data_IF_771759422253
#
_entry.id   IF_771759422253
#
_cell.length_a   1.000
_cell.length_b   1.000
_cell.length_c   1.000
_cell.angle_alpha   90.00
_cell.angle_beta   90.00
_cell.angle_gamma   90.00
#
_symmetry.space_group_name_H-M   'P 1'
#
loop_
_entity.id
_entity.type
_entity.pdbx_description
1 polymer ?
#
# COMPACT_ATOMS: atom_id res chain seq x y z
N UNK A 1 2.49 7.17 29.70
CA UNK A 1 3.84 7.52 29.95
C UNK A 1 4.55 8.36 28.73
N UNK A 2 4.38 8.12 27.54
CA UNK A 2 4.85 8.63 26.58
C UNK A 2 4.76 10.19 26.28
N UNK A 3 4.04 11.24 27.49
CA UNK A 3 3.65 12.26 27.29
C UNK A 3 4.83 13.29 27.59
N UNK A 4 5.39 12.77 28.57
CA UNK A 4 6.40 13.54 28.92
C UNK A 4 7.39 13.82 28.66
N UNK A 5 8.18 12.98 27.72
CA UNK A 5 9.39 13.43 26.39
C UNK A 5 9.01 14.61 25.74
N UNK A 6 8.03 15.11 25.33
CA UNK A 6 8.30 16.15 24.22
C UNK A 6 7.90 17.25 24.56
N UNK A 7 7.98 17.10 26.03
CA UNK A 7 7.96 18.99 26.66
C UNK A 7 9.59 19.28 26.87
N UNK A 8 10.61 18.71 26.49
CA UNK A 8 11.61 19.39 27.62
C UNK A 8 12.93 20.12 26.04
N UNK A 9 13.01 19.81 24.83
CA UNK A 9 13.66 20.13 23.65
C UNK A 9 13.37 21.21 22.71
N UNK A 10 12.86 22.37 23.86
CA UNK A 10 12.46 23.97 23.15
C UNK A 10 13.02 25.11 23.07
N UNK A 11 14.29 25.44 23.86
CA UNK A 11 15.08 26.51 23.74
C UNK A 11 16.55 26.07 23.25
N UNK A 12 16.82 27.48 22.94
CA UNK A 12 18.52 27.64 22.00
C UNK A 12 18.00 27.52 21.05
N UNK A 13 17.41 28.29 20.12
CA UNK A 13 17.76 29.27 18.93
C UNK A 13 18.50 30.81 19.04
N UNK A 14 19.81 30.44 18.53
CA UNK A 14 20.98 31.36 18.87
C UNK A 14 20.34 32.94 17.22
N UNK A 15 20.12 33.91 17.95
CA UNK A 15 20.37 34.79 16.39
C UNK A 15 21.64 35.10 15.71
N UNK A 16 21.83 35.20 14.68
CA UNK A 16 22.97 35.89 13.60
C UNK A 16 22.10 37.08 13.18
N UNK A 17 22.94 37.95 13.64
CA UNK A 17 22.86 39.18 12.46
C UNK A 17 22.80 40.00 11.24
N UNK A 18 21.85 40.07 10.65
CA UNK A 18 21.90 40.96 9.17
C UNK A 18 23.25 41.97 9.48
N UNK A 19 24.01 42.30 8.66
CA UNK A 19 24.56 43.38 8.38
C UNK A 19 24.67 44.30 7.33
N UNK A 20 24.21 45.37 7.07
CA UNK A 20 24.11 46.31 5.81
C UNK A 20 25.78 47.10 5.48
N UNK A 21 25.72 47.09 4.32
CA UNK A 21 26.84 48.22 3.75
C UNK A 21 27.55 47.47 2.19
N UNK A 22 27.84 48.50 1.28
CA UNK A 22 27.05 49.57 0.92
C UNK A 22 27.90 50.27 -0.61
N UNK A 23 27.36 50.89 -1.03
CA UNK A 23 27.68 51.55 -2.85
C UNK A 23 28.72 52.35 -2.70
N UNK A 24 29.32 52.50 -3.53
CA UNK A 24 30.44 53.23 -4.35
C UNK A 24 31.24 53.16 -5.85
N UNK A 25 31.21 54.35 -6.27
CA UNK A 25 30.87 54.23 -7.64
C UNK A 25 32.86 54.01 -8.63
N UNK A 26 32.66 53.11 -9.39
CA UNK A 26 33.27 53.59 -10.88
C UNK A 26 34.49 54.43 -11.21
N UNK A 27 35.26 53.80 -12.03
CA UNK A 27 36.18 54.23 -12.59
C UNK A 27 36.72 52.97 -13.38
N UNK A 28 36.95 53.49 -14.80
CA UNK A 28 37.96 52.71 -16.24
C UNK A 28 39.26 53.16 -16.53
N UNK A 29 39.81 52.64 -17.03
CA UNK A 29 40.97 52.63 -17.83
C UNK A 29 40.90 51.74 -18.83
N UNK A 30 41.60 51.26 -19.74
CA UNK A 30 41.43 51.36 -21.59
C UNK A 30 42.89 50.73 -21.86
N UNK A 31 43.06 49.43 -22.82
CA UNK A 31 44.44 49.31 -23.25
C UNK A 31 45.77 48.77 -22.75
N UNK A 32 46.11 47.80 -23.35
CA UNK A 32 46.37 47.23 -24.43
C UNK A 32 46.05 45.67 -24.25
N UNK A 33 46.26 45.00 -25.19
CA UNK A 33 46.53 45.17 -26.94
C UNK A 33 47.65 44.41 -27.09
N UNK A 34 47.78 42.98 -27.27
CA UNK A 34 48.63 41.99 -28.09
C UNK A 34 47.64 40.81 -28.46
N UNK A 35 48.00 40.48 -29.29
CA UNK A 35 47.60 38.74 -29.87
C UNK A 35 48.31 37.71 -30.30
N UNK A 36 48.14 36.41 -30.14
CA UNK A 36 48.70 35.57 -30.38
C UNK A 36 48.19 34.37 -31.08
N UNK A 37 48.16 33.43 -31.58
CA UNK A 37 47.26 32.54 -32.42
C UNK A 37 46.74 31.36 -32.54
N UNK A 38 45.66 30.79 -32.72
CA UNK A 38 45.69 29.53 -33.37
C UNK A 38 45.94 28.27 -32.29
N UNK A 39 44.82 27.89 -31.56
CA UNK A 39 44.48 26.54 -31.75
C UNK A 39 43.38 26.22 -31.71
N UNK A 40 42.62 25.31 -32.36
CA UNK A 40 41.66 24.95 -32.22
C UNK A 40 41.12 24.61 -31.29
N UNK A 41 39.81 24.83 -30.84
CA UNK A 41 38.85 23.64 -29.70
C UNK A 41 38.23 23.20 -30.10
N UNK A 42 38.24 21.67 -30.02
CA UNK A 42 37.09 20.89 -30.39
C UNK A 42 35.84 20.74 -29.44
N UNK A 43 34.88 21.16 -30.42
CA UNK A 43 33.87 21.13 -29.21
C UNK A 43 33.42 19.71 -29.28
N UNK A 44 33.58 18.80 -27.89
CA UNK A 44 32.86 17.88 -27.74
C UNK A 44 31.81 17.47 -26.76
N UNK A 45 30.92 17.78 -27.93
CA UNK A 45 28.99 18.09 -27.49
C UNK A 45 28.58 16.70 -27.20
N UNK A 46 29.55 16.19 -25.72
CA UNK A 46 29.22 14.83 -25.07
C UNK A 46 28.09 15.31 -23.65
N UNK A 47 27.21 16.22 -24.58
CA UNK A 47 25.99 16.57 -23.51
C UNK A 47 24.59 15.51 -23.16
N UNK A 48 25.46 14.37 -22.64
CA UNK A 48 24.63 13.67 -21.95
C UNK A 48 23.40 14.32 -20.94
N UNK A 49 22.33 13.75 -21.40
CA UNK A 49 21.37 14.17 -20.55
C UNK A 49 20.71 14.17 -18.74
N UNK A 50 21.93 15.25 -18.39
CA UNK A 50 22.06 15.01 -17.26
C UNK A 50 20.53 14.59 -16.16
N UNK A 51 20.65 13.24 -15.83
CA UNK A 51 19.31 12.73 -15.34
C UNK A 51 18.78 13.20 -13.98
N UNK A 52 17.31 13.64 -14.80
CA UNK A 52 16.71 15.34 -13.60
C UNK A 52 16.62 14.10 -11.80
N UNK A 53 17.72 14.95 -11.20
CA UNK A 53 18.08 14.61 -10.24
C UNK A 53 16.04 14.38 -9.22
N UNK A 54 15.72 13.28 -8.86
CA UNK A 54 14.49 13.05 -8.03
C UNK A 54 14.55 13.42 -6.61
N UNK A 55 13.85 14.57 -6.91
CA UNK A 55 13.21 15.61 -5.47
C UNK A 55 12.10 14.89 -4.43
N UNK A 56 11.54 14.95 -3.31
CA UNK A 56 10.84 14.52 -2.62
C UNK A 56 9.60 14.78 -3.38
N UNK A 57 9.98 16.08 -3.69
CA UNK A 57 8.20 16.84 -4.62
C UNK A 57 8.13 16.04 -5.65
N UNK A 58 8.81 15.23 -6.13
CA UNK A 58 8.35 14.64 -7.25
C UNK A 58 7.89 12.95 -6.70
N UNK A 59 8.84 12.73 -5.56
CA UNK A 59 8.86 11.42 -5.34
C UNK A 59 6.99 11.47 -4.65
N UNK A 60 7.10 12.52 -4.32
CA UNK A 60 5.34 12.85 -4.21
C UNK A 60 4.68 13.42 -5.66
N UNK A 61 4.42 14.45 -6.60
CA UNK A 61 3.86 14.76 -7.83
C UNK A 61 3.00 14.02 -8.67
N UNK A 62 3.22 12.15 -8.39
CA UNK A 62 2.46 11.44 -9.40
C UNK A 62 1.48 10.20 -8.58
N UNK A 63 0.31 11.04 -8.35
CA UNK A 63 -0.40 10.43 -7.46
C UNK A 63 -0.17 8.81 -6.05
N UNK A 64 -0.31 7.96 -7.29
CA UNK A 64 -0.81 6.54 -6.74
C UNK A 64 -0.26 5.16 -7.48
N UNK A 65 0.93 5.13 -7.94
CA UNK A 65 1.39 4.27 -9.00
C UNK A 65 2.35 3.11 -7.99
N UNK A 66 2.61 3.68 -6.89
CA UNK A 66 3.29 2.67 -5.42
C UNK A 66 2.23 2.11 -4.64
N UNK A 67 2.50 0.99 -4.31
CA UNK A 67 1.84 0.09 -3.71
C UNK A 67 2.57 -0.55 -2.73
N UNK A 68 2.74 -0.28 -1.75
CA UNK A 68 4.00 -0.28 -0.57
C UNK A 68 3.29 -1.44 0.52
N UNK A 69 4.10 -2.51 0.69
CA UNK A 69 3.93 -3.52 1.24
C UNK A 69 4.57 -3.55 2.61
N UNK A 70 3.57 -3.47 3.34
CA UNK A 70 4.02 -3.75 5.25
C UNK A 70 5.03 -5.36 5.07
N UNK A 71 3.90 -6.20 4.61
CA UNK A 71 4.67 -7.47 4.69
C UNK A 71 5.53 -7.92 3.19
N UNK A 72 6.88 -8.13 3.08
CA UNK A 72 7.74 -8.45 2.08
C UNK A 72 7.73 -9.93 2.30
N UNK A 73 6.76 -10.27 1.62
CA UNK A 73 6.73 -12.30 0.68
C UNK A 73 7.17 -12.24 -0.58
N UNK A 74 7.69 -13.55 -0.54
CA UNK A 74 7.17 -13.60 -2.63
C UNK A 74 5.71 -15.28 -2.48
N UNK A 75 5.88 -15.16 -3.93
CA UNK A 75 5.19 -16.41 -4.40
C UNK A 75 6.02 -17.56 -4.84
N UNK A 76 6.33 -18.59 -4.44
CA UNK A 76 6.70 -19.85 -4.75
C UNK A 76 5.83 -20.28 -5.68
N UNK A 77 6.61 -20.59 -6.64
CA UNK A 77 6.09 -21.14 -8.28
C UNK A 77 5.50 -22.84 -8.10
N UNK A 78 5.91 -23.37 -6.99
CA UNK A 78 5.12 -24.71 -6.62
C UNK A 78 5.44 -24.31 -4.79
N UNK A 79 4.13 -24.51 -4.15
CA UNK A 79 3.45 -24.90 -2.71
C UNK A 79 2.47 -23.86 -2.62
N UNK A 80 1.82 -24.38 -1.02
CA UNK A 80 0.28 -23.91 -1.13
C UNK A 80 -0.48 -23.00 -1.39
N UNK A 81 0.17 -21.77 -1.09
CA UNK A 81 -0.66 -20.89 -1.30
C UNK A 81 -0.99 -20.98 -3.29
N UNK A 82 0.32 -20.80 -4.27
CA UNK A 82 -0.36 -21.10 -5.33
C UNK A 82 -1.02 -22.31 -6.01
N UNK A 83 -0.77 -23.25 -5.30
CA UNK A 83 -1.88 -24.26 -5.39
C UNK A 83 -3.21 -24.35 -5.29
N UNK A 84 -2.98 -23.20 -4.11
CA UNK A 84 -4.59 -22.96 -3.88
C UNK A 84 -5.40 -22.08 -4.22
N UNK A 85 -4.84 -21.35 -4.41
CA UNK A 85 -5.00 -19.86 -5.90
C UNK A 85 -5.00 -20.65 -7.53
N UNK A 86 -5.31 -21.99 -7.39
CA UNK A 86 -5.40 -22.41 -8.80
C UNK A 86 -6.27 -22.67 -8.39
N UNK A 87 -6.21 -24.01 -7.05
CA UNK A 87 -7.48 -25.13 -7.03
C UNK A 87 -8.73 -24.01 -6.86
N UNK A 88 -8.86 -22.61 -5.93
CA UNK A 88 -9.83 -21.93 -5.92
C UNK A 88 -10.68 -21.43 -7.00
N UNK A 89 -9.94 -21.07 -7.93
CA UNK A 89 -9.53 -20.14 -9.50
C UNK A 89 -9.60 -18.38 -8.96
N UNK A 90 -9.44 -18.31 -7.59
CA UNK A 90 -8.92 -17.19 -6.91
C UNK A 90 -7.96 -16.06 -7.65
N UNK A 91 -7.21 -16.96 -8.46
CA UNK A 91 -6.02 -17.04 -9.60
C UNK A 91 -6.25 -15.73 -10.73
N UNK A 92 -7.46 -15.99 -11.02
CA UNK A 92 -8.35 -15.06 -12.18
C UNK A 92 -8.11 -13.60 -11.74
N UNK A 93 -8.43 -13.28 -10.10
CA UNK A 93 -8.24 -11.78 -9.64
C UNK A 93 -7.49 -11.10 -9.45
N UNK A 94 -5.58 -12.03 -9.89
CA UNK A 94 -4.46 -11.20 -9.61
C UNK A 94 -3.32 -11.80 -11.10
N UNK A 95 -2.42 -10.61 -11.45
CA UNK A 95 -1.54 -10.78 -12.07
C UNK A 95 -0.10 -11.11 -11.28
N UNK A 96 0.83 -11.78 -12.37
CA UNK A 96 1.56 -12.32 -11.39
C UNK A 96 3.29 -11.81 -12.23
N UNK A 97 4.72 -11.46 -11.83
CA UNK A 97 5.24 -11.37 -12.34
C UNK A 97 6.48 -11.99 -11.50
N UNK A 98 7.55 -12.60 -12.63
CA UNK A 98 8.47 -13.69 -12.24
C UNK A 98 9.54 -12.38 -11.53
N UNK A 99 10.24 -13.30 -10.53
CA UNK A 99 11.45 -12.73 -9.44
C UNK A 99 12.99 -12.57 -10.75
N UNK A 100 13.03 -12.28 -11.38
CA UNK A 100 14.36 -12.18 -12.09
C UNK A 100 15.73 -12.73 -11.90
N UNK A 101 16.08 -11.88 -10.81
CA UNK A 101 17.50 -12.23 -10.41
C UNK A 101 17.29 -12.54 -8.70
N UNK A 102 18.41 -13.82 -8.62
CA UNK A 102 18.60 -13.56 -7.30
C UNK A 102 20.20 -13.22 -7.37
N UNK A 103 20.13 -12.57 -6.02
CA UNK A 103 21.62 -11.89 -5.67
C UNK A 103 22.17 -12.42 -3.99
N UNK A 104 23.65 -12.27 -4.20
CA UNK A 104 24.02 -12.50 -2.65
C UNK A 104 24.77 -11.19 -2.83
N UNK A 105 25.05 -10.95 -1.49
CA UNK A 105 26.20 -10.33 -1.14
C UNK A 105 27.62 -10.67 -0.34
N UNK A 106 28.53 -10.57 -0.87
CA UNK A 106 29.86 -11.40 -0.58
C UNK A 106 30.74 -10.19 -0.81
N UNK A 107 32.00 -10.39 0.16
CA UNK A 107 32.96 -9.66 -0.11
C UNK A 107 33.04 -8.00 -0.33
N UNK A 108 31.51 -7.47 0.23
CA UNK A 108 31.29 -6.28 0.24
C UNK A 108 30.40 -5.64 -1.26
N UNK A 109 30.62 -6.54 -2.18
CA UNK A 109 29.73 -6.72 -3.36
C UNK A 109 28.68 -6.65 -3.67
N UNK A 110 27.27 -7.13 -4.16
CA UNK A 110 26.21 -7.31 -4.49
C UNK A 110 26.99 -8.23 -5.66
N UNK A 111 26.89 -9.16 -5.96
CA UNK A 111 26.71 -10.10 -7.14
C UNK A 111 25.72 -11.04 -7.52
N UNK A 112 24.91 -11.15 -8.77
CA UNK A 112 23.94 -11.86 -8.99
C UNK A 112 24.16 -13.74 -9.13
N UNK A 113 23.93 -14.19 -8.23
CA UNK A 113 24.03 -15.80 -8.67
C UNK A 113 23.16 -16.29 -10.09
N UNK A 114 23.80 -16.72 -10.74
CA UNK A 114 23.37 -17.27 -12.16
C UNK A 114 22.57 -18.58 -11.97
N UNK A 115 20.94 -18.31 -12.16
CA UNK A 115 19.93 -19.53 -12.08
C UNK A 115 19.46 -19.70 -13.00
N UNK A 116 20.02 -19.02 -14.51
CA UNK A 116 19.36 -19.61 -15.61
C UNK A 116 20.82 -19.73 -16.60
N UNK A 117 20.72 -20.37 -17.74
CA UNK A 117 21.60 -20.26 -18.88
C UNK A 117 21.62 -18.45 -19.40
N UNK A 118 20.64 -17.65 -19.40
CA UNK A 118 20.21 -16.78 -19.97
C UNK A 118 20.28 -15.43 -19.46
N UNK A 119 19.93 -15.07 -18.12
CA UNK A 119 19.59 -13.94 -16.90
C UNK A 119 20.44 -12.72 -16.95
N UNK A 120 21.50 -12.73 -18.32
CA UNK A 120 22.33 -11.56 -18.47
C UNK A 120 22.52 -9.73 -18.47
N UNK A 121 20.90 -9.78 -18.56
CA UNK A 121 21.01 -8.56 -18.60
C UNK A 121 19.55 -7.56 -18.63
N UNK A 122 19.39 -6.58 -17.69
CA UNK A 122 18.91 -5.16 -18.23
C UNK A 122 17.82 -3.80 -17.42
N UNK A 123 17.59 -2.33 -17.11
CA UNK A 123 17.38 -0.59 -16.56
C UNK A 123 15.71 -0.12 -17.16
N UNK A 124 14.90 0.77 -16.74
CA UNK A 124 14.45 0.91 -15.32
C UNK A 124 12.92 2.02 -14.98
N UNK A 125 11.85 2.58 -14.03
CA UNK A 125 10.56 2.18 -13.89
C UNK A 125 9.40 3.64 -13.76
N UNK A 126 8.28 4.07 -13.01
CA UNK A 126 7.26 4.84 -12.90
C UNK A 126 6.06 4.85 -11.37
N UNK A 127 5.51 5.82 -10.31
CA UNK A 127 5.66 7.21 -9.79
C UNK A 127 4.40 7.14 -8.59
N UNK A 128 4.73 8.41 -7.66
CA UNK A 128 3.63 8.53 -6.46
C UNK A 128 3.29 10.07 -5.56
N UNK A 129 2.12 10.68 -5.33
CA UNK A 129 1.77 11.95 -4.50
C UNK A 129 0.89 11.64 -3.00
N UNK A 130 0.07 11.48 -3.53
CA UNK A 130 -1.03 11.75 -2.70
C UNK A 130 -1.17 11.16 -1.33
N UNK A 131 -0.65 10.37 -0.61
CA UNK A 131 -1.32 9.43 0.22
C UNK A 131 -1.10 9.73 1.93
N UNK A 132 0.48 11.19 1.77
CA UNK A 132 0.61 11.39 3.37
C UNK A 132 -0.74 12.69 3.36
N UNK A 133 -0.71 13.79 2.86
CA UNK A 133 -1.76 14.78 3.05
C UNK A 133 -3.29 14.34 3.74
N UNK A 134 -3.69 13.00 2.77
CA UNK A 134 -4.75 12.60 3.29
C UNK A 134 -5.19 12.49 4.59
N UNK A 135 -3.90 11.19 5.42
CA UNK A 135 -4.11 11.04 6.35
C UNK A 135 -4.49 11.68 7.19
N UNK A 136 -3.59 12.55 7.54
CA UNK A 136 -3.70 14.16 8.51
C UNK A 136 -4.85 14.45 8.57
N UNK A 137 -5.85 14.64 7.05
CA UNK A 137 -7.29 15.16 7.52
C UNK A 137 -8.16 14.13 7.94
N UNK A 138 -7.78 12.85 7.90
CA UNK A 138 -9.07 12.34 8.12
C UNK A 138 -8.57 12.03 9.89
N UNK A 139 -7.77 11.98 9.90
CA UNK A 139 -7.14 11.96 11.37
C UNK A 139 -8.07 13.04 12.65
N UNK A 140 -7.51 14.41 11.95
CA UNK A 140 -8.83 15.88 12.36
C UNK A 140 -10.48 15.18 12.02
N UNK A 141 -10.80 14.73 10.77
CA UNK A 141 -12.29 14.33 10.83
C UNK A 141 -12.69 13.37 11.87
N UNK A 142 -11.78 12.68 12.63
CA UNK A 142 -12.20 11.44 13.59
C UNK A 142 -13.00 12.64 14.84
N UNK A 143 -12.18 13.42 15.24
CA UNK A 143 -12.29 14.21 16.35
C UNK A 143 -12.36 15.59 16.30
N UNK A 144 -12.89 15.98 15.19
CA UNK A 144 -13.47 17.37 15.03
C UNK A 144 -14.44 18.43 15.43
N UNK A 145 -15.18 17.72 16.93
CA UNK A 145 -15.84 18.25 17.62
C UNK A 145 -15.05 18.88 19.29
N UNK A 146 -13.80 17.96 18.88
CA UNK A 146 -12.54 18.71 19.72
C UNK A 146 -11.96 20.15 19.27
N UNK A 147 -12.23 19.94 17.97
CA UNK A 147 -11.85 21.07 17.38
C UNK A 147 -12.19 22.26 16.64
N UNK A 148 -12.93 22.65 17.20
CA UNK A 148 -13.90 24.03 16.71
C UNK A 148 -13.41 24.94 16.24
N UNK A 149 -12.13 25.20 16.87
CA UNK A 149 -11.59 26.55 16.10
C UNK A 149 -10.84 26.26 14.70
N UNK A 150 -10.56 24.84 13.93
CA UNK A 150 -10.01 24.76 12.91
C UNK A 150 -11.62 25.08 12.11
N UNK A 151 -12.95 25.41 11.80
CA UNK A 151 -13.70 25.47 11.00
C UNK A 151 -15.13 26.29 11.70
N UNK A 152 -14.83 26.85 13.07
CA UNK A 152 -16.24 27.64 13.02
C UNK A 152 -16.39 28.94 12.04
N UNK A 153 -15.61 29.12 11.25
CA UNK A 153 -15.30 30.56 10.25
C UNK A 153 -16.25 29.92 8.85
N UNK A 154 -16.22 28.63 8.37
CA UNK A 154 -16.43 27.90 7.80
C UNK A 154 -18.11 27.17 8.29
N UNK A 155 -18.30 26.82 9.29
CA UNK A 155 -19.97 26.09 9.81
C UNK A 155 -20.62 26.06 8.98
N UNK A 156 -21.43 27.48 8.17
CA UNK A 156 -22.34 27.70 7.21
C UNK A 156 -21.86 27.67 5.51
N UNK A 157 -20.76 27.65 6.13
CA UNK A 157 -20.18 27.63 4.48
C UNK A 157 -19.91 26.17 3.55
N UNK A 158 -19.99 25.99 2.23
CA UNK A 158 -19.66 24.57 1.39
C UNK A 158 -18.74 23.81 1.68
N UNK A 159 -18.93 22.66 2.51
CA UNK A 159 -17.26 21.59 2.47
C UNK A 159 -16.62 22.12 1.53
N UNK A 160 -17.17 21.79 0.28
CA UNK A 160 -16.23 21.90 -0.54
C UNK A 160 -15.26 23.44 -0.93
N UNK A 161 -15.82 24.29 0.02
CA UNK A 161 -14.63 25.40 -0.06
C UNK A 161 -14.04 25.44 1.30
N UNK A 162 -14.09 24.57 2.54
CA UNK A 162 -13.98 24.36 3.73
C UNK A 162 -12.35 23.72 3.30
N UNK A 163 -12.66 22.56 2.32
CA UNK A 163 -12.01 21.76 1.90
C UNK A 163 -10.61 22.38 1.11
N UNK A 164 -10.95 23.54 0.26
CA UNK A 164 -9.99 24.30 -0.51
C UNK A 164 -8.77 25.18 0.23
N UNK A 165 -9.40 25.29 1.67
CA UNK A 165 -8.02 25.86 2.66
C UNK A 165 -7.20 25.30 3.51
N UNK A 166 -7.55 23.96 3.57
CA UNK A 166 -7.21 22.66 4.07
C UNK A 166 -5.81 22.25 3.35
N UNK A 167 -4.67 21.80 4.09
CA UNK A 167 -3.82 21.46 3.15
C UNK A 167 -3.61 20.26 2.35
N UNK A 168 -4.34 20.09 1.59
CA UNK A 168 -5.16 19.20 0.42
C UNK A 168 -4.44 19.70 -0.58
N UNK A 169 -4.36 18.33 -1.59
CA UNK A 169 -4.27 18.86 -3.36
C UNK A 169 -6.04 19.04 -3.70
N UNK A 170 -5.69 19.58 -4.71
CA UNK A 170 -7.36 19.26 -5.71
C UNK A 170 -7.99 17.81 -5.64
N UNK A 171 -7.01 17.05 -5.81
CA UNK A 171 -7.62 15.13 -6.27
C UNK A 171 -7.79 15.06 -4.83
N UNK A 172 -7.54 15.17 -3.76
CA UNK A 172 -7.66 15.00 -2.38
C UNK A 172 -9.10 15.38 -2.14
N UNK A 173 -9.37 16.65 -2.31
CA UNK A 173 -10.46 17.18 -2.34
C UNK A 173 -11.59 16.58 -2.95
N UNK A 174 -11.09 16.40 -4.14
CA UNK A 174 -12.14 15.33 -5.01
C UNK A 174 -12.84 13.76 -4.03
N UNK A 175 -11.59 13.41 -3.50
CA UNK A 175 -11.62 11.88 -2.82
C UNK A 175 -12.12 11.89 -1.59
N UNK A 176 -12.17 13.02 -1.09
CA UNK A 176 -12.59 13.19 0.74
C UNK A 176 -14.03 13.94 0.13
N UNK A 177 -14.52 14.65 -0.61
CA UNK A 177 -15.70 15.18 -0.93
C UNK A 177 -16.71 14.10 -1.45
N UNK A 178 -16.39 13.16 -2.30
CA UNK A 178 -17.25 12.37 -3.23
C UNK A 178 -17.13 10.69 -3.12
N UNK A 179 -15.44 10.48 -2.02
CA UNK A 179 -15.30 9.25 -2.00
C UNK A 179 -15.34 8.59 -0.70
N UNK A 180 -15.40 9.53 0.57
CA UNK A 180 -15.34 9.64 1.73
C UNK A 180 -16.37 9.98 2.44
N UNK A 181 -16.74 11.29 2.32
CA UNK A 181 -18.05 11.96 2.84
C UNK A 181 -19.27 11.53 1.78
N UNK A 182 -18.79 11.55 0.66
CA UNK A 182 -20.38 11.04 -0.27
C UNK A 182 -21.32 11.91 -0.42
N UNK A 183 -21.16 13.55 -0.42
CA UNK A 183 -21.65 14.55 0.04
C UNK A 183 -21.85 15.45 -1.75
N UNK A 184 -22.83 16.21 -1.68
CA UNK A 184 -23.18 17.33 -2.65
C UNK A 184 -22.10 18.65 -2.60
N UNK A 185 -21.46 18.75 -3.29
CA UNK A 185 -20.30 19.98 -3.23
C UNK A 185 -20.93 21.28 -2.58
N UNK A 186 -22.37 21.58 -2.22
CA UNK A 186 -23.18 22.70 -1.94
C UNK A 186 -23.51 22.32 -0.01
N UNK A 187 -23.16 21.03 0.24
CA UNK A 187 -23.11 20.41 1.45
C UNK A 187 -22.61 21.46 2.77
N UNK A 188 -22.97 21.50 3.73
CA UNK A 188 -22.46 22.62 4.56
C UNK A 188 -21.25 21.41 5.31
N UNK A 189 -20.05 22.46 5.58
CA UNK A 189 -18.86 22.64 6.47
C UNK A 189 -18.75 21.47 7.60
N UNK A 190 -19.89 21.11 8.15
CA UNK A 190 -20.26 20.67 9.81
C UNK A 190 -20.83 19.05 8.89
N UNK A 191 -21.75 19.24 8.07
CA UNK A 191 -22.16 17.80 8.06
C UNK A 191 -21.64 17.54 6.95
N UNK A 192 -20.80 17.88 6.02
CA UNK A 192 -19.60 17.10 5.30
C UNK A 192 -18.45 16.52 6.38
N UNK A 193 -18.15 17.28 7.24
CA UNK A 193 -17.26 16.36 8.67
C UNK A 193 -18.03 15.45 9.32
N UNK A 194 -19.23 15.59 9.37
CA UNK A 194 -19.78 14.46 10.26
C UNK A 194 -19.98 13.64 9.05
N UNK A 195 -20.16 13.28 7.79
CA UNK A 195 -20.30 12.08 6.70
C UNK A 195 -18.89 11.84 6.59
N UNK A 196 -18.02 12.41 7.04
CA UNK A 196 -16.61 11.86 6.86
C UNK A 196 -16.08 11.08 8.10
N UNK A 197 -16.11 11.20 9.60
CA UNK A 197 -16.61 11.13 10.21
C UNK A 197 -16.82 9.92 10.70
N UNK A 198 -18.51 9.51 10.33
CA UNK A 198 -19.32 8.49 10.36
C UNK A 198 -18.51 7.19 9.32
N UNK A 199 -18.22 7.68 7.95
CA UNK A 199 -17.64 6.61 7.28
C UNK A 199 -16.14 6.18 7.81
N UNK A 200 -15.46 7.35 8.44
CA UNK A 200 -14.24 6.70 8.80
C UNK A 200 -14.57 5.55 10.03
N UNK A 201 -16.01 6.01 10.92
CA UNK A 201 -16.15 5.49 11.93
C UNK A 201 -16.75 3.52 11.92
N UNK A 202 -17.22 4.02 10.51
CA UNK A 202 -17.75 2.19 10.28
C UNK A 202 -16.53 1.51 9.71
N UNK A 203 -15.02 1.76 9.93
CA UNK A 203 -14.31 1.19 9.59
C UNK A 203 -13.96 0.43 10.48
N UNK A 204 -14.59 -0.82 11.06
CA UNK A 204 -14.07 -2.25 10.98
C UNK A 204 -13.53 -2.37 12.84
N UNK A 205 -14.19 -1.90 13.67
CA UNK A 205 -14.33 -1.86 15.11
C UNK A 205 -15.49 -2.63 16.04
N UNK A 206 -15.14 -4.18 16.53
CA UNK A 206 -15.56 -4.84 17.43
C UNK A 206 -15.15 -4.13 18.96
N UNK A 207 -16.47 -3.91 19.59
CA UNK A 207 -16.19 -3.58 21.13
C UNK A 207 -16.25 -4.70 21.65
N UNK A 208 -16.94 -5.58 21.69
CA UNK A 208 -17.08 -6.94 22.64
C UNK A 208 -17.23 -8.58 21.90
N UNK A 209 -17.07 -9.50 22.53
CA UNK A 209 -16.87 -10.75 22.57
C UNK A 209 -18.32 -10.71 23.44
N UNK A 210 -19.39 -11.58 23.36
CA UNK A 210 -20.40 -11.59 23.85
C UNK A 210 -20.61 -13.51 24.65
N UNK A 211 -20.25 -13.38 25.49
CA UNK A 211 -19.73 -14.60 26.14
C UNK A 211 -20.95 -15.14 27.14
N UNK A 212 -21.95 -16.44 26.75
CA UNK A 212 -22.50 -17.02 28.02
C UNK A 212 -21.84 -17.89 29.19
N UNK A 213 -22.25 -17.90 29.69
CA UNK A 213 -21.67 -18.17 31.36
C UNK A 213 -21.74 -19.23 31.63
N UNK A 214 -23.08 -19.73 31.53
CA UNK A 214 -22.95 -21.22 31.82
C UNK A 214 -21.88 -22.43 30.74
N UNK A 215 -22.35 -22.13 29.06
CA UNK A 215 -21.18 -22.89 28.19
C UNK A 215 -20.16 -22.80 27.94
N UNK A 216 -19.47 -21.22 28.54
CA UNK A 216 -18.30 -20.56 28.56
C UNK A 216 -18.04 -20.43 27.17
N UNK A 217 -18.89 -20.27 26.41
CA UNK A 217 -18.95 -20.30 24.61
C UNK A 217 -19.47 -19.32 24.21
N UNK A 218 -18.80 -18.20 23.25
CA UNK A 218 -18.90 -17.11 22.51
C UNK A 218 -20.44 -17.29 21.61
N UNK A 219 -21.27 -16.34 21.82
CA UNK A 219 -22.34 -16.40 21.25
C UNK A 219 -22.74 -15.49 20.11
N UNK A 220 -22.07 -14.32 20.10
CA UNK A 220 -22.16 -12.82 18.92
C UNK A 220 -21.04 -11.89 19.81
N UNK A 221 -20.55 -10.78 18.46
CA UNK A 221 -19.97 -9.55 18.79
C UNK A 221 -21.06 -8.58 19.28
N UNK A 222 -20.91 -8.13 19.64
CA UNK A 222 -21.05 -6.32 20.20
C UNK A 222 -20.59 -5.41 18.58
N UNK A 223 -20.71 -4.77 17.75
CA UNK A 223 -20.01 -3.83 16.77
C UNK A 223 -19.76 -2.52 17.77
N UNK A 224 -19.21 -1.53 16.70
CA UNK A 224 -19.30 -0.60 17.69
C UNK A 224 -20.12 0.61 17.60
N UNK A 225 -21.22 0.23 16.91
CA UNK A 225 -22.94 0.68 16.76
C UNK A 225 -23.85 0.36 18.19
N UNK A 226 -23.16 -0.89 19.19
CA UNK A 226 -24.01 -1.56 19.84
C UNK A 226 -24.80 -2.41 19.10
N UNK A 227 -25.00 -2.95 17.78
CA UNK A 227 -25.21 -3.79 17.46
C UNK A 227 -24.80 -5.04 17.66
N UNK A 228 -25.83 -6.41 18.36
CA UNK A 228 -25.31 -8.12 18.61
C UNK A 228 -25.59 -8.70 17.51
N UNK A 229 -24.30 -9.13 16.87
CA UNK A 229 -24.69 -10.27 15.74
C UNK A 229 -23.93 -11.26 15.82
N UNK A 230 -24.63 -12.43 15.90
CA UNK A 230 -24.85 -13.33 16.50
C UNK A 230 -24.16 -14.61 15.64
N UNK A 231 -23.03 -15.18 15.96
CA UNK A 231 -22.81 -16.59 15.07
C UNK A 231 -22.13 -17.81 16.15
N UNK A 232 -22.07 -18.70 14.67
CA UNK A 232 -21.50 -20.28 15.63
C UNK A 232 -20.07 -20.35 16.07
N UNK A 233 -19.62 -19.65 14.88
CA UNK A 233 -17.56 -19.65 15.12
C UNK A 233 -17.32 -18.12 15.14
N UNK A 234 -16.40 -17.59 15.24
CA UNK A 234 -15.49 -16.57 15.51
C UNK A 234 -13.83 -16.36 15.18
N UNK A 235 -13.98 -16.07 14.03
CA UNK A 235 -12.52 -16.04 13.81
C UNK A 235 -11.90 -14.70 13.94
N UNK A 236 -10.90 -14.51 14.52
CA UNK A 236 -10.15 -13.14 15.04
C UNK A 236 -8.49 -13.04 14.87
N UNK A 237 -8.15 -11.96 14.62
CA UNK A 237 -6.50 -11.42 14.06
C UNK A 237 -6.16 -11.79 15.11
N UNK A 238 -4.86 -11.93 15.70
CA UNK A 238 -4.29 -11.70 17.28
C UNK A 238 -4.20 -10.04 17.52
N UNK A 239 -4.06 -9.08 16.74
CA UNK A 239 -4.37 -7.61 16.70
C UNK A 239 -5.64 -7.23 17.35
N UNK A 240 -6.74 -7.87 17.22
CA UNK A 240 -8.05 -7.58 17.45
C UNK A 240 -8.22 -7.80 19.24
N UNK A 241 -7.45 -8.43 19.55
CA UNK A 241 -7.77 -9.21 21.16
C UNK A 241 -7.13 -8.04 21.84
N UNK A 242 -7.90 -7.86 22.98
CA UNK A 242 -7.64 -7.34 24.31
C UNK A 242 -6.31 -7.56 24.99
N UNK A 243 -5.90 -6.40 25.58
CA UNK A 243 -4.33 -6.51 26.13
C UNK A 243 -4.48 -7.98 27.64
N UNK A 244 -5.57 -7.81 27.75
CA UNK A 244 -5.46 -8.55 29.18
C UNK A 244 -5.90 -10.23 28.46
N UNK A 245 -6.58 -10.80 27.86
CA UNK A 245 -6.12 -11.36 26.39
C UNK A 245 -5.00 -11.97 26.49
N UNK A 246 -4.57 -10.91 25.46
CA UNK A 246 -2.91 -11.53 25.73
C UNK A 246 -1.66 -11.11 25.99
N UNK A 247 -2.10 -10.90 27.71
CA UNK A 247 -1.28 -10.53 29.05
C UNK A 247 -0.48 -11.99 29.21
N UNK A 248 0.96 -11.70 28.36
CA UNK A 248 1.99 -13.11 28.93
C UNK A 248 2.29 -13.56 27.86
N UNK A 249 2.00 -13.72 26.53
CA UNK A 249 1.82 -14.09 25.20
C UNK A 249 3.16 -13.42 24.35
N UNK A 250 4.14 -14.89 24.30
CA UNK A 250 5.31 -14.18 23.99
C UNK A 250 5.65 -14.42 22.31
N UNK A 251 5.16 -12.80 22.07
CA UNK A 251 5.40 -12.87 20.95
C UNK A 251 6.92 -12.35 20.20
N UNK A 252 6.87 -12.95 18.90
CA UNK A 252 8.53 -12.24 17.95
C UNK A 252 7.82 -11.26 17.60
N UNK A 253 9.09 -10.68 17.35
CA UNK A 253 9.46 -9.33 16.31
C UNK A 253 10.16 -9.86 14.82
N UNK A 254 9.03 -8.70 13.74
CA UNK A 254 10.19 -8.81 12.55
C UNK A 254 10.40 -7.55 11.92
N UNK A 255 11.94 -7.47 11.93
CA UNK A 255 12.36 -5.61 11.39
C UNK A 255 12.00 -5.66 9.94
N UNK A 256 11.55 -4.70 10.30
CA UNK A 256 11.32 -4.34 8.29
C UNK A 256 11.92 -2.69 8.12
N UNK A 257 12.22 -3.01 6.78
CA UNK A 257 12.73 -1.31 6.19
C UNK A 257 12.07 -1.66 4.86
N UNK A 258 11.91 0.02 4.32
CA UNK A 258 10.82 0.16 3.08
C UNK A 258 11.56 1.64 2.71
N UNK A 259 12.57 1.35 1.49
CA UNK A 259 13.40 2.24 1.11
C UNK A 259 12.81 2.52 -0.47
N UNK A 260 12.94 3.99 -1.17
CA UNK A 260 12.57 4.38 -2.22
C UNK A 260 14.03 4.82 -2.59
N UNK A 261 14.66 4.28 -3.70
CA UNK A 261 16.36 4.58 -4.80
C UNK A 261 15.98 4.89 -5.54
N UNK A 262 16.83 5.42 -6.73
CA UNK A 262 17.23 6.05 -7.66
C UNK A 262 17.82 4.78 -8.47
N UNK A 263 18.39 4.33 -8.09
CA UNK A 263 18.75 3.32 -9.31
C UNK A 263 18.48 1.66 -7.98
N UNK A 264 18.99 0.65 -8.95
CA UNK A 264 18.91 -1.13 -8.22
C UNK A 264 20.00 -1.28 -7.97
N UNK A 265 19.93 -2.18 -7.11
CA UNK A 265 20.90 -1.95 -6.24
C UNK A 265 22.16 -3.16 -7.12
N UNK A 266 21.91 -3.90 -8.69
CA UNK A 266 23.00 -4.31 -9.49
C UNK A 266 22.04 -3.99 -11.18
N UNK A 267 23.11 -2.95 -11.96
CA UNK A 267 23.65 -2.00 -12.74
C UNK A 267 22.91 -3.18 -13.84
N UNK A 268 22.08 -2.56 -14.94
CA UNK A 268 21.91 -3.39 -16.53
C UNK A 268 21.44 -2.33 -17.14
N UNK A 269 20.40 -2.66 -18.75
CA UNK A 269 20.26 -1.15 -19.46
C UNK A 269 18.68 -0.95 -19.64
N UNK A 270 17.79 -2.01 -19.86
CA UNK A 270 16.58 -1.94 -20.07
C UNK A 270 15.77 -2.93 -18.98
N UNK A 271 15.15 -2.65 -17.72
CA UNK A 271 14.61 -3.15 -16.86
C UNK A 271 12.83 -2.85 -16.42
N UNK A 272 12.37 -3.23 -15.34
CA UNK A 272 11.72 -4.71 -15.87
C UNK A 272 12.46 -5.91 -14.82
N UNK A 273 13.31 -5.43 -14.11
CA UNK A 273 14.42 -6.67 -13.21
C UNK A 273 13.16 -6.93 -11.67
N UNK A 274 13.31 -7.46 -11.07
CA UNK A 274 12.70 -8.08 -9.61
C UNK A 274 14.01 -8.89 -9.11
N UNK A 275 14.28 -8.36 -8.35
CA UNK A 275 15.93 -9.31 -7.47
C UNK A 275 15.14 -9.98 -5.95
N UNK A 276 15.63 -10.70 -6.15
CA UNK A 276 16.08 -10.71 -4.15
C UNK A 276 17.51 -11.33 -3.97
N UNK A 277 18.27 -10.07 -3.13
CA UNK A 277 19.30 -10.36 -2.34
C UNK A 277 19.33 -10.46 -1.01
N UNK A 278 20.25 -11.63 -0.73
CA UNK A 278 20.66 -12.60 0.84
C UNK A 278 21.41 -11.83 1.22
N UNK A 279 21.80 -11.33 2.29
CA UNK A 279 22.89 -10.45 3.11
C UNK A 279 23.11 -11.62 4.07
N UNK A 280 24.01 -11.90 4.16
CA UNK A 280 24.53 -13.00 5.49
C UNK A 280 24.91 -11.77 6.90
N UNK A 281 24.57 -12.96 7.99
CA UNK A 281 25.12 -12.08 9.09
C UNK A 281 26.47 -11.94 9.30
N UNK A 282 26.62 -10.55 9.38
CA UNK A 282 28.04 -9.87 10.05
C UNK A 282 28.72 -10.26 11.06
N UNK A 283 27.93 -11.13 11.79
CA UNK A 283 28.59 -11.31 13.43
C UNK A 283 27.81 -12.65 13.76
N UNK A 284 28.47 -13.65 14.61
CA UNK A 284 27.79 -14.46 14.95
C UNK A 284 26.44 -14.17 16.01
N UNK A 285 25.50 -14.86 15.85
CA UNK A 285 24.39 -14.41 16.49
C UNK A 285 23.01 -13.46 15.72
N UNK A 286 23.88 -12.84 14.73
CA UNK A 286 23.29 -12.07 13.78
C UNK A 286 22.13 -12.55 13.29
N UNK A 287 20.87 -12.07 12.38
CA UNK A 287 20.30 -12.44 11.44
C UNK A 287 20.50 -11.79 10.19
N UNK A 288 20.15 -13.01 9.22
CA UNK A 288 20.42 -12.49 7.93
C UNK A 288 19.61 -11.85 7.57
N UNK A 289 19.50 -11.03 6.72
CA UNK A 289 18.74 -10.31 6.04
C UNK A 289 18.30 -10.12 4.31
N UNK A 290 16.70 -10.34 4.71
CA UNK A 290 16.43 -10.66 2.70
C UNK A 290 15.89 -8.81 2.54
N UNK A 291 16.55 -8.95 1.52
CA UNK A 291 16.28 -7.81 0.65
C UNK A 291 15.48 -8.28 -0.73
N UNK A 292 14.55 -7.39 -1.30
CA UNK A 292 13.50 -7.63 -2.08
C UNK A 292 13.63 -6.55 -2.67
N UNK A 293 14.00 -6.06 -4.10
CA UNK A 293 13.95 -5.09 -4.96
C UNK A 293 12.49 -5.45 -6.02
N UNK A 294 11.71 -4.36 -5.95
CA UNK A 294 11.25 -4.10 -7.23
C UNK A 294 10.69 -2.91 -8.07
N UNK A 295 10.92 -3.15 -9.17
CA UNK A 295 10.76 -2.31 -10.04
C UNK A 295 9.47 -1.88 -10.96
N UNK A 296 9.34 -0.98 -11.34
CA UNK A 296 7.65 -0.25 -11.17
C UNK A 296 6.73 -1.39 -12.58
N UNK A 297 7.38 -2.29 -12.68
CA UNK A 297 6.69 -3.45 -13.66
C UNK A 297 5.39 -3.87 -12.62
N UNK A 298 5.62 -4.12 -11.38
CA UNK A 298 5.42 -4.38 -10.36
C UNK A 298 3.91 -3.73 -9.82
N UNK A 299 4.05 -2.57 -10.45
CA UNK A 299 3.01 -1.52 -10.33
C UNK A 299 2.82 -1.10 -8.29
N UNK A 300 4.33 -1.16 -8.34
CA UNK A 300 5.07 -0.92 -6.76
C UNK A 300 5.93 0.49 -6.23
N UNK A 301 6.11 0.84 -7.57
CA UNK A 301 7.42 1.70 -7.41
C UNK A 301 7.15 3.08 -8.10
N UNK A 302 8.48 4.03 -8.21
CA UNK A 302 8.53 5.44 -8.95
C UNK A 302 9.82 5.20 -10.21
N UNK A 303 9.31 6.54 -10.72
CA UNK A 303 10.36 7.22 -12.12
C UNK A 303 12.02 6.77 -11.56
N UNK A 304 12.33 6.31 -12.45
CA UNK A 304 13.93 5.41 -12.39
C UNK A 304 13.95 5.62 -10.75
N UNK A 305 13.03 4.28 -10.10
CA UNK A 305 13.46 4.45 -8.64
C UNK A 305 12.82 2.67 -8.41
N UNK A 306 13.06 2.00 -7.36
CA UNK A 306 12.84 0.53 -6.63
C UNK A 306 12.12 0.82 -5.50
N UNK A 307 11.39 0.37 -5.21
CA UNK A 307 10.54 -0.16 -3.86
C UNK A 307 11.84 -1.20 -3.29
N UNK A 308 12.40 -1.17 -2.08
CA UNK A 308 13.24 -2.01 -1.62
C UNK A 308 12.87 -2.41 -0.64
N UNK A 309 12.82 -3.48 -0.01
CA UNK A 309 12.06 -3.94 1.11
C UNK A 309 13.18 -4.89 1.93
N UNK A 310 13.56 -4.62 3.25
CA UNK A 310 14.47 -5.21 3.92
C UNK A 310 13.92 -6.14 4.95
N UNK A 311 13.88 -7.47 5.17
CA UNK A 311 13.01 -7.79 6.68
C UNK A 311 14.32 -9.03 7.34
N UNK A 312 14.34 -9.01 8.43
CA UNK A 312 14.89 -10.28 9.50
C UNK A 312 14.32 -10.49 10.75
N UNK A 313 14.25 -11.45 11.15
CA UNK A 313 14.30 -11.34 12.56
C UNK A 313 14.39 -10.60 13.48
N UNK A 314 13.68 -9.89 14.54
CA UNK A 314 14.35 -8.85 14.77
C UNK A 314 15.37 -9.18 16.07
N UNK A 315 16.40 -8.01 16.72
CA UNK A 315 16.93 -8.59 17.45
C UNK A 315 16.60 -7.02 18.50
N UNK A 316 16.35 -5.83 17.74
CA UNK A 316 16.72 -4.40 18.48
C UNK A 316 15.35 -3.84 17.72
N UNK A 317 15.28 -2.17 17.34
CA UNK A 317 14.66 -1.88 16.72
C UNK A 317 14.84 -2.24 15.22
N UNK A 318 14.10 -2.09 14.18
CA UNK A 318 14.18 -1.78 13.15
C UNK A 318 15.33 -1.26 12.34
N UNK A 319 15.53 -0.43 12.51
CA UNK A 319 16.62 0.37 12.11
C UNK A 319 17.80 -0.26 12.87
N UNK A 320 17.90 -0.39 14.30
CA UNK A 320 19.40 -1.35 14.48
C UNK A 320 20.19 -2.64 13.57
N UNK A 321 18.66 -3.17 13.38
CA UNK A 321 18.89 -4.39 12.77
C UNK A 321 19.20 -4.08 11.08
N UNK A 322 18.39 -3.19 10.71
CA UNK A 322 18.60 -3.07 8.90
C UNK A 322 20.18 -1.94 8.39
N UNK A 323 19.69 -0.62 9.42
CA UNK A 323 20.98 0.58 8.94
C UNK A 323 22.02 0.07 8.55
N UNK A 324 22.92 -0.96 9.22
CA UNK A 324 23.82 -1.30 8.32
C UNK A 324 23.88 -2.07 7.55
N UNK A 325 22.94 -2.56 6.73
CA UNK A 325 23.04 -3.35 5.53
C UNK A 325 22.50 -1.83 4.40
N UNK A 326 21.67 -1.20 5.11
CA UNK A 326 21.01 -0.07 4.02
C UNK A 326 22.37 0.71 4.08
N UNK A 327 23.24 1.39 4.72
CA UNK A 327 24.54 2.17 4.59
C UNK A 327 25.35 1.08 3.99
N UNK A 328 25.56 -0.36 3.64
CA UNK A 328 26.13 -0.76 2.59
C UNK A 328 25.90 -0.97 1.32
N UNK A 329 24.70 -0.70 1.42
CA UNK A 329 23.52 -1.22 -0.55
C UNK A 329 24.13 0.19 -1.21
N UNK A 330 23.34 1.14 -0.15
CA UNK A 330 23.19 2.52 -0.41
C UNK A 330 23.84 3.71 -0.27
N UNK A 331 23.63 5.01 -1.40
CA UNK A 331 24.32 6.24 -0.75
C UNK A 331 23.03 7.22 -0.06
N UNK A 332 23.41 7.84 0.86
CA UNK A 332 22.60 8.93 1.50
C UNK A 332 22.22 10.05 0.21
N UNK A 333 20.46 10.58 0.18
CA UNK A 333 20.66 11.93 -0.74
C UNK A 333 21.49 12.75 -1.11
N UNK A 334 21.61 13.45 0.29
CA UNK A 334 22.69 14.31 1.24
C UNK A 334 24.17 14.11 0.34
N UNK A 335 24.72 13.47 0.51
CA UNK A 335 26.06 13.30 -0.21
C UNK A 335 26.52 13.46 -1.57
N UNK A 336 27.32 14.22 -1.78
CA UNK A 336 27.56 14.63 -3.42
C UNK A 336 28.32 13.52 -4.10
N UNK A 337 28.30 14.15 -5.22
CA UNK A 337 28.29 13.25 -6.35
C UNK A 337 30.07 12.81 -6.71
N UNK A 338 30.62 12.13 -5.76
CA UNK A 338 32.26 11.34 -6.20
C UNK A 338 32.25 11.12 -7.06
N UNK A 339 33.18 11.28 -7.82
CA UNK A 339 33.08 10.98 -9.18
C UNK A 339 33.70 9.38 -8.55
N UNK A 340 33.16 7.84 -8.84
CA UNK A 340 33.61 6.86 -8.49
C UNK A 340 33.25 6.11 -9.54
N UNK A 341 33.17 6.29 -10.89
CA UNK A 341 32.89 5.49 -11.46
C UNK A 341 31.68 4.53 -11.63
N UNK A 342 32.07 3.00 -12.10
CA UNK A 342 30.55 2.37 -12.34
C UNK A 342 30.13 1.69 -10.91
N UNK A 343 31.20 1.70 -9.65
CA UNK A 343 30.94 1.95 -8.61
C UNK A 343 30.03 2.28 -7.46
N UNK A 344 29.27 3.32 -7.89
CA UNK A 344 28.38 4.08 -7.59
C UNK A 344 27.24 3.33 -7.03
N UNK A 345 27.33 3.66 -5.78
CA UNK A 345 25.74 3.41 -5.38
C UNK A 345 24.17 3.85 -5.66
N UNK A 346 23.38 3.03 -5.34
CA UNK A 346 21.93 3.48 -5.67
C UNK A 346 22.05 5.01 -3.98
N UNK A 347 20.97 5.74 -4.77
CA UNK A 347 20.75 7.25 -3.94
C UNK A 347 19.80 6.70 -2.96
N UNK A 348 19.41 6.90 -2.08
CA UNK A 348 18.69 6.17 -0.99
C UNK A 348 18.24 7.61 -0.69
N UNK A 349 16.68 7.62 -1.60
CA UNK A 349 15.89 9.04 -1.46
C UNK A 349 14.52 9.01 -0.42
N UNK A 350 14.48 7.85 0.16
CA UNK A 350 13.26 7.62 1.41
C UNK A 350 13.53 6.58 2.18
N UNK A 351 13.30 6.59 3.24
CA UNK A 351 13.46 5.49 4.35
C UNK A 351 12.18 5.49 5.16
N UNK A 352 11.74 4.07 5.26
CA UNK A 352 11.31 3.94 6.71
C UNK A 352 11.43 2.92 7.21
N UNK A 353 11.97 2.82 8.85
CA UNK A 353 12.14 1.20 9.47
C UNK A 353 10.79 1.67 10.33
N UNK A 354 10.64 0.44 10.46
CA UNK A 354 9.31 -0.36 11.66
C UNK A 354 9.52 -1.44 12.29
N UNK A 355 9.32 -2.34 13.57
CA UNK A 355 9.00 -3.43 13.72
C UNK A 355 7.50 -4.03 13.56
N UNK A 356 7.30 -4.93 13.44
CA UNK A 356 6.07 -5.50 13.14
C UNK A 356 5.99 -6.79 14.23
N UNK A 357 4.92 -6.76 15.17
CA UNK A 357 4.69 -7.59 15.83
C UNK A 357 4.20 -9.07 14.62
N UNK A 358 5.20 -10.53 15.00
CA UNK A 358 5.09 -11.83 15.14
C UNK A 358 4.37 -12.84 15.91
N UNK A 359 3.25 -13.27 15.24
CA UNK A 359 2.56 -13.88 16.45
C UNK A 359 2.04 -15.59 15.71
N UNK A 360 3.08 -15.75 14.60
CA UNK A 360 3.24 -16.55 13.76
C UNK A 360 3.14 -18.30 14.67
N UNK A 361 4.25 -18.86 15.74
CA UNK A 361 4.03 -19.69 16.49
C UNK A 361 3.69 -19.13 18.08
N UNK A 362 2.57 -18.70 18.36
CA UNK A 362 1.57 -18.68 19.40
C UNK A 362 0.64 -19.43 19.27
N UNK A 363 1.07 -20.25 20.44
CA UNK A 363 -0.33 -21.44 20.81
C UNK A 363 -1.57 -20.43 21.11
N UNK A 364 -2.60 -21.55 21.01
CA UNK A 364 -4.15 -21.01 21.22
C UNK A 364 -3.61 -21.26 23.22
N UNK A 365 -3.18 -21.47 24.10
CA UNK A 365 -3.17 -21.90 25.00
C UNK A 365 -2.28 -20.66 25.76
N UNK A 366 -2.05 -20.20 25.03
CA UNK A 366 -1.11 -18.62 25.35
C UNK A 366 -1.77 -17.32 25.77
N UNK A 367 -3.28 -17.76 25.16
CA UNK A 367 -4.18 -16.47 25.42
C UNK A 367 -5.24 -16.77 26.64
N UNK A 368 -5.64 -15.65 27.12
CA UNK A 368 -6.18 -15.72 28.57
C UNK A 368 -7.84 -15.98 28.16
N UNK A 369 -8.72 -16.61 28.58
CA UNK A 369 -9.81 -16.66 28.75
C UNK A 369 -10.76 -16.77 27.19
N UNK A 370 -10.10 -17.46 26.50
CA UNK A 370 -10.73 -17.86 24.61
C UNK A 370 -11.85 -18.68 24.74
N UNK A 371 -13.41 -18.14 24.66
CA UNK A 371 -13.99 -19.41 24.40
C UNK A 371 -13.52 -20.53 23.37
N UNK A 372 -13.77 -21.83 23.87
CA UNK A 372 -13.48 -22.61 22.79
C UNK A 372 -14.10 -22.36 21.35
N UNK A 373 -14.87 -21.91 20.71
CA UNK A 373 -15.43 -21.37 19.24
C UNK A 373 -14.77 -19.61 19.06
N UNK A 374 -14.16 -19.38 19.26
CA UNK A 374 -13.41 -18.46 19.21
C UNK A 374 -12.14 -18.65 18.69
N UNK A 375 -11.90 -18.47 17.60
CA UNK A 375 -10.40 -19.10 16.67
C UNK A 375 -9.21 -17.88 16.41
N UNK A 376 -8.18 -17.68 16.46
CA UNK A 376 -7.01 -16.68 16.60
C UNK A 376 -6.31 -16.99 15.27
N UNK A 377 -5.99 -15.76 14.11
CA UNK A 377 -5.86 -16.08 12.99
C UNK A 377 -4.42 -15.38 13.76
N UNK A 378 -2.85 -15.76 12.86
CA UNK A 378 -1.69 -14.77 13.68
C UNK A 378 -1.27 -13.56 12.78
N UNK A 379 -0.94 -12.59 12.96
CA UNK A 379 -0.13 -11.78 11.83
C UNK A 379 0.73 -12.73 10.94
N UNK A 380 1.22 -11.54 10.27
CA UNK A 380 2.34 -12.46 8.91
C UNK A 380 3.74 -12.66 9.80
N UNK A 381 3.93 -13.85 9.30
CA UNK A 381 5.29 -14.59 9.98
C UNK A 381 6.97 -13.85 8.79
N UNK A 382 8.24 -14.67 9.89
CA UNK A 382 9.02 -13.62 9.25
C UNK A 382 9.64 -14.74 7.91
N UNK A 383 8.70 -15.66 7.36
CA UNK A 383 9.47 -16.49 6.19
C UNK A 383 9.29 -15.65 4.85
N UNK A 384 9.41 -16.54 4.06
CA UNK A 384 9.90 -15.93 2.81
C UNK A 384 8.59 -16.22 2.03
N UNK A 385 7.73 -17.46 1.73
CA UNK A 385 6.76 -17.64 1.34
C UNK A 385 5.29 -17.15 1.82
N UNK A 386 4.12 -17.98 1.51
CA UNK A 386 3.25 -18.02 2.89
C UNK A 386 2.35 -19.05 3.42
N UNK A 387 3.48 -20.45 3.32
CA UNK A 387 3.21 -21.66 3.53
C UNK A 387 2.22 -21.52 5.26
N UNK A 388 2.94 -20.75 5.94
CA UNK A 388 2.30 -20.89 7.47
C UNK A 388 0.82 -20.06 7.17
N UNK A 389 0.76 -19.45 6.28
CA UNK A 389 -0.95 -18.49 6.76
C UNK A 389 -1.90 -19.47 6.00
N UNK A 390 -1.53 -20.23 4.67
CA UNK A 390 -1.97 -21.35 4.13
C UNK A 390 -2.53 -22.08 5.00
N UNK A 391 -1.77 -22.82 5.56
CA UNK A 391 -1.33 -24.52 6.75
C UNK A 391 -2.35 -23.27 8.19
N UNK A 392 -2.55 -22.22 8.42
CA UNK A 392 -3.49 -21.94 9.68
C UNK A 392 -4.68 -21.83 9.53
N UNK A 393 -5.08 -21.18 8.07
CA UNK A 393 -5.94 -21.42 7.19
C UNK A 393 -6.93 -22.38 6.98
N UNK A 394 -6.02 -23.54 6.52
CA UNK A 394 -6.53 -24.96 6.27
C UNK A 394 -6.76 -25.38 7.73
N UNK A 395 -5.68 -25.72 8.50
CA UNK A 395 -6.00 -26.03 10.03
C UNK A 395 -7.38 -25.11 10.79
N UNK A 396 -7.47 -24.29 10.59
CA UNK A 396 -8.71 -23.81 11.17
C UNK A 396 -10.08 -24.19 10.16
N UNK A 397 -10.04 -24.08 8.96
CA UNK A 397 -10.90 -24.87 8.18
C UNK A 397 -11.33 -26.11 8.64
N UNK A 398 -10.65 -26.97 8.78
CA UNK A 398 -10.76 -28.87 9.12
C UNK A 398 -10.89 -28.64 10.82
N UNK A 399 -11.19 -27.78 11.74
CA UNK A 399 -11.75 -27.27 13.08
C UNK A 399 -13.36 -27.05 12.84
N UNK A 400 -13.22 -26.04 11.80
CA UNK A 400 -14.97 -25.73 11.71
C UNK A 400 -16.14 -26.44 11.18
N UNK A 401 -14.84 -27.40 10.06
CA UNK A 401 -16.02 -27.91 8.73
C UNK A 401 -15.17 -29.48 8.95
N UNK A 402 -14.76 -29.90 9.74
CA UNK A 402 -14.25 -31.66 9.22
C UNK A 402 -14.55 -32.76 8.49
N UNK A 403 -13.82 -32.58 7.29
CA UNK A 403 -14.22 -33.88 6.31
C UNK A 403 -14.91 -32.57 5.06
N UNK A 404 -14.96 -31.22 4.93
CA UNK A 404 -15.24 -30.75 3.97
C UNK A 404 -14.14 -30.52 3.16
N UNK A 405 -13.87 -30.02 1.94
CA UNK A 405 -12.79 -29.59 0.54
C UNK A 405 -12.55 -28.61 0.98
N UNK A 406 -11.45 -28.32 1.65
CA UNK A 406 -10.26 -26.87 1.62
C UNK A 406 -10.75 -26.02 0.34
N UNK A 407 -11.27 -24.90 -0.18
CA UNK A 407 -11.59 -24.22 -1.00
C UNK A 407 -11.52 -24.76 -2.63
N UNK A 408 -12.73 -25.61 -3.04
CA UNK A 408 -12.87 -26.04 -4.25
C UNK A 408 -13.20 -24.56 -4.98
N UNK A 409 -12.85 -24.76 -6.11
CA UNK A 409 -13.31 -23.85 -7.62
C UNK A 409 -14.81 -23.75 -7.12
N UNK A 410 -15.09 -22.68 -7.49
CA UNK A 410 -16.75 -22.00 -7.49
C UNK A 410 -17.19 -23.40 -9.01
N UNK A 411 -18.48 -23.73 -9.30
CA UNK A 411 -18.68 -24.32 -10.93
C UNK A 411 -18.96 -23.39 -11.20
N UNK A 412 -18.30 -23.69 -12.52
CA UNK A 412 -18.74 -22.44 -14.22
C UNK A 412 -20.36 -22.72 -14.21
N UNK A 413 -20.95 -22.38 -14.51
CA UNK A 413 -22.51 -22.48 -14.55
C UNK A 413 -22.30 -22.61 -16.55
N UNK A 414 -21.27 -22.48 -17.12
CA UNK A 414 -21.33 -23.20 -18.59
C UNK A 414 -20.84 -24.64 -18.79
N UNK A 415 -20.02 -25.03 -17.39
CA UNK A 415 -20.28 -26.62 -17.95
C UNK A 415 -21.40 -27.15 -17.43
N UNK A 416 -22.27 -26.50 -17.17
CA UNK A 416 -23.92 -27.57 -16.75
C UNK A 416 -23.91 -27.55 -17.68
N UNK A 417 -24.32 -28.76 -18.88
CA UNK A 417 -24.88 -29.31 -19.71
C UNK A 417 -26.12 -29.67 -19.31
N UNK A 418 -27.35 -28.84 -19.59
CA UNK A 418 -29.08 -28.85 -19.68
C UNK A 418 -28.96 -30.24 -20.91
N UNK A 419 -29.63 -31.25 -20.94
CA UNK A 419 -30.03 -32.44 -21.69
C UNK A 419 -31.38 -32.24 -22.03
N UNK A 420 -31.36 -31.06 -23.52
CA UNK A 420 -32.16 -30.76 -24.31
C UNK A 420 -33.29 -31.43 -25.33
N UNK A 421 -33.69 -32.74 -24.92
CA UNK A 421 -34.02 -33.72 -25.39
C UNK A 421 -35.29 -34.79 -24.72
N UNK A 422 -36.00 -33.63 -23.57
CA UNK A 422 -36.71 -34.25 -23.03
C UNK A 422 -38.31 -33.89 -23.46
N UNK A 423 -38.76 -34.57 -24.40
CA UNK A 423 -39.89 -35.02 -24.82
C UNK A 423 -41.14 -34.42 -24.10
N UNK A 424 -41.66 -33.31 -23.90
CA UNK A 424 -43.28 -32.87 -23.05
C UNK A 424 -43.74 -33.83 -23.87
N UNK A 425 -44.90 -35.10 -22.57
CA UNK A 425 -45.57 -35.92 -23.24
C UNK A 425 -46.67 -34.87 -23.52
N UNK A 426 -47.58 -34.89 -24.49
CA UNK A 426 -48.58 -34.37 -24.70
C UNK A 426 -49.66 -34.59 -23.96
N UNK A 427 -50.74 -33.80 -22.85
CA UNK A 427 -51.50 -34.12 -22.36
C UNK A 427 -52.40 -33.04 -22.31
N UNK A 428 -54.04 -32.74 -22.60
CA UNK A 428 -55.12 -31.86 -22.86
C UNK A 428 -55.41 -30.87 -21.85
N UNK A 429 -55.24 -29.48 -21.90
CA UNK A 429 -56.14 -29.18 -20.48
C UNK A 429 -56.08 -27.52 -20.42
N UNK A 430 -56.94 -27.04 -21.38
CA UNK A 430 -57.18 -25.26 -21.43
C UNK A 430 -57.39 -24.53 -19.99
N UNK A 431 -56.53 -23.82 -19.75
CA UNK A 431 -57.25 -22.41 -19.36
C UNK A 431 -56.90 -22.45 -18.10
N UNK A 432 -55.80 -21.43 -17.21
CA UNK A 432 -56.14 -20.46 -17.24
C UNK A 432 -54.23 -19.58 -16.84
N UNK A 433 -54.77 -18.33 -16.38
CA UNK A 433 -53.30 -17.74 -15.45
C UNK A 433 -52.82 -17.36 -16.48
N UNK A 434 -53.55 -15.97 -16.78
CA UNK A 434 -52.52 -14.30 -17.36
C UNK A 434 -51.33 -14.37 -17.16
N UNK A 435 -50.82 -13.42 -18.42
CA UNK A 435 -49.76 -12.66 -19.02
C UNK A 435 -49.86 -11.42 -18.59
N UNK A 436 -49.04 -11.36 -17.22
CA UNK A 436 -48.84 -9.85 -17.08
C UNK A 436 -47.84 -9.22 -18.22
N UNK A 437 -48.26 -8.45 -19.33
CA UNK A 437 -46.72 -8.03 -20.45
C UNK A 437 -46.52 -6.80 -19.79
N UNK A 438 -45.38 -6.48 -20.46
CA UNK A 438 -44.20 -4.71 -19.72
C UNK A 438 -44.97 -4.31 -20.51
N UNK A 439 -45.60 -2.72 -20.16
CA UNK A 439 -45.94 -1.95 -21.11
C UNK A 439 -45.13 -1.04 -21.31
N UNK A 440 -44.82 -0.74 -23.10
CA UNK A 440 -44.21 0.17 -23.36
C UNK A 440 -45.03 1.22 -23.97
N UNK A 441 -44.62 2.51 -23.74
CA UNK A 441 -45.91 3.49 -23.76
C UNK A 441 -45.35 4.19 -25.14
N UNK A 442 -46.77 4.39 -26.37
CA UNK A 442 -46.62 5.06 -27.20
C UNK A 442 -48.36 5.08 -27.09
N UNK A 443 -49.11 6.06 -26.67
CA UNK A 443 -50.23 6.81 -26.91
C UNK A 443 -50.24 7.90 -27.71
N UNK A 444 -51.39 7.30 -28.65
CA UNK A 444 -51.23 7.98 -30.31
C UNK A 444 -52.10 9.33 -30.03
N UNK A 445 -52.17 10.23 -31.15
CA UNK A 445 -53.13 11.11 -31.39
C UNK A 445 -53.37 11.76 -32.71
N UNK A 446 -54.00 10.95 -33.58
CA UNK A 446 -54.11 11.61 -35.00
C UNK A 446 -54.95 12.51 -35.41
N UNK A 447 -54.87 13.91 -36.12
CA UNK A 447 -55.99 14.73 -36.51
C UNK A 447 -55.36 15.31 -37.82
N UNK A 448 -56.37 15.68 -38.59
CA UNK A 448 -56.32 15.92 -40.19
C UNK A 448 -55.52 16.24 -40.51
N UNK A 449 -54.75 16.17 -41.88
CA UNK A 449 -54.38 17.04 -43.17
C UNK A 449 -55.39 18.05 -43.52
N UNK A 450 -55.37 19.25 -44.11
CA UNK A 450 -55.56 19.49 -45.75
C UNK A 450 -54.35 20.35 -45.92
N UNK A 451 -53.46 20.27 -46.79
CA UNK A 451 -52.10 20.64 -47.00
C UNK A 451 -52.14 21.72 -48.41
N UNK A 452 -51.17 22.78 -48.44
CA UNK A 452 -50.56 23.69 -49.35
C UNK A 452 -48.96 23.54 -49.46
N UNK A 453 -48.61 22.74 -50.36
CA UNK A 453 -48.36 23.75 -51.40
C UNK A 453 -46.74 25.05 -51.43
N UNK A 454 -46.03 24.56 -52.25
CA UNK A 454 -44.40 25.08 -52.38
C UNK A 454 -43.62 25.99 -51.74
N UNK A 455 -42.06 25.71 -52.16
CA UNK A 455 -41.49 26.51 -52.61
C UNK A 455 -40.70 27.44 -51.27
N UNK A 456 -39.08 27.74 -50.39
CA UNK A 456 -38.35 26.98 -51.13
C UNK A 456 -37.37 26.45 -50.25
#
# INVERSE_FOLDING_TARGET
MMEKFYRSNRREETQVTEKDCGDETCIHPVSHGAKDENKPMAEDNTDQPKRNRITYSQIVKEGRRFNIDLVSKLLYSQGSLIDLLIKSNVSRYAEFKNVTRILAFREGKVEQVPCSRADVFNSKELSMVEKRMLMKFLTFCLDYEQHPGEYQDFTQRPFSEYLKTQKLTPNLHHFILHSIAMTEPSCSTVDGLKATKHFLQCLGRIQCLVVDKESGRCEAVIDHFGQRISAKYFIVEDSYLSKETCAGVPYKQISRAVLITDQSVLKADSDQQISILTVPPAEPGARAVRVAELCSSTMTCMKDTYLVHLTCSSAHTAREDLEPVVQKLFTPYAEPEMDKGDLAKPRLLWALYFNMRDSSEVSRSSYNGLPSNVYVCSGPDCGLGNEHAVKLAEALFQQIFPGEDFCPAPPNPEDIIFDGDDKQPEAPGTNDIIMAKLESSEGSQNLESPGQHLQN
#
